data_IF_548977734765
#
_entry.id   IF_548977734765
#
_cell.length_a   1.000
_cell.length_b   1.000
_cell.length_c   1.000
_cell.angle_alpha   90.00
_cell.angle_beta   90.00
_cell.angle_gamma   90.00
#
_symmetry.space_group_name_H-M   'P 1'
#
loop_
_entity.id
_entity.type
_entity.pdbx_description
1 polymer ?
#
# COMPACT_ATOMS: atom_id res chain seq x y z
N UNK A 1 4.49 -4.73 33.37
CA UNK A 1 3.53 -5.63 33.29
C UNK A 1 2.55 -5.16 31.62
N UNK A 2 3.04 -5.62 30.71
CA UNK A 2 2.26 -5.20 29.46
C UNK A 2 0.71 -5.33 29.25
N UNK A 3 0.18 -5.56 30.12
CA UNK A 3 -1.01 -5.98 30.29
C UNK A 3 -2.06 -4.43 29.97
N UNK A 4 -3.06 -4.58 29.40
CA UNK A 4 -3.66 -3.10 28.82
C UNK A 4 -4.60 -2.97 29.71
N UNK A 5 -4.07 -1.51 30.40
CA UNK A 5 -4.72 -0.49 31.09
C UNK A 5 -6.20 -0.18 30.80
N UNK A 6 -5.95 0.55 29.39
CA UNK A 6 -6.85 1.60 28.67
C UNK A 6 -6.73 1.88 27.45
N UNK A 7 -7.60 1.75 26.85
CA UNK A 7 -7.82 1.75 25.41
C UNK A 7 -8.58 3.40 25.06
N UNK A 8 -8.39 4.13 24.11
CA UNK A 8 -9.09 5.36 24.13
C UNK A 8 -9.01 5.40 22.40
N UNK A 9 -10.40 5.92 21.61
CA UNK A 9 -10.16 6.36 20.54
C UNK A 9 -10.64 7.64 20.09
N UNK A 10 -10.34 8.09 18.77
CA UNK A 10 -10.64 9.40 18.55
C UNK A 10 -10.89 9.87 16.89
N UNK A 11 -12.24 10.85 16.58
CA UNK A 11 -11.71 10.81 15.49
C UNK A 11 -10.48 11.75 14.59
N UNK A 12 -9.67 11.43 14.05
CA UNK A 12 -9.13 12.70 13.04
C UNK A 12 -9.50 13.02 12.18
N UNK A 13 -8.54 13.75 11.24
CA UNK A 13 -8.62 14.10 9.67
C UNK A 13 -7.77 13.10 8.89
N UNK A 14 -7.75 12.69 8.11
CA UNK A 14 -6.80 12.40 6.82
C UNK A 14 -6.57 13.19 6.25
N UNK A 15 -5.08 12.79 4.89
CA UNK A 15 -4.62 13.73 4.01
C UNK A 15 -6.16 14.36 2.80
N UNK A 16 -7.45 13.39 2.35
CA UNK A 16 -8.38 14.51 1.84
C UNK A 16 -8.98 15.24 2.71
N UNK A 17 -8.81 15.28 4.35
CA UNK A 17 -9.87 16.24 4.95
C UNK A 17 -11.21 15.74 5.17
N UNK A 18 -11.05 14.00 5.07
CA UNK A 18 -11.74 12.90 5.92
C UNK A 18 -11.81 12.84 7.07
N UNK A 19 -12.75 12.22 7.74
CA UNK A 19 -12.58 11.65 9.04
C UNK A 19 -12.14 10.41 8.97
N UNK A 20 -10.81 10.16 10.04
CA UNK A 20 -11.17 8.62 10.47
C UNK A 20 -10.21 8.58 11.34
N UNK A 21 -9.84 7.35 12.28
CA UNK A 21 -10.05 6.40 13.70
C UNK A 21 -8.18 6.63 13.90
N UNK A 22 -8.13 7.76 15.01
CA UNK A 22 -7.20 7.23 15.59
C UNK A 22 -7.18 6.65 17.12
N UNK A 23 -6.47 5.06 17.57
CA UNK A 23 -6.55 4.33 18.28
C UNK A 23 -5.33 4.62 20.00
N UNK A 24 -5.58 4.87 20.80
CA UNK A 24 -4.22 4.66 21.66
C UNK A 24 -4.55 3.72 23.01
N UNK A 25 -3.52 2.59 23.04
CA UNK A 25 -3.57 1.96 24.26
C UNK A 25 -2.39 2.32 25.36
N UNK A 26 -2.79 1.99 26.22
CA UNK A 26 -1.77 2.40 27.45
C UNK A 26 -1.76 1.02 28.36
N UNK A 27 -0.80 0.59 28.75
CA UNK A 27 -0.37 -0.74 29.71
C UNK A 27 -0.17 -0.28 30.96
N UNK A 28 -0.29 -1.29 31.75
CA UNK A 28 -0.23 -1.37 33.29
C UNK A 28 1.93 -0.61 34.17
N UNK A 29 2.36 -0.98 32.66
CA UNK A 29 3.44 -0.55 32.73
C UNK A 29 4.13 1.44 32.43
N UNK A 30 2.59 1.58 32.16
CA UNK A 30 2.84 3.15 31.33
C UNK A 30 3.44 3.43 29.86
N UNK A 31 3.47 2.37 29.33
CA UNK A 31 4.08 2.39 28.01
C UNK A 31 2.71 2.28 27.51
N UNK A 32 3.02 3.22 26.10
CA UNK A 32 1.77 4.01 25.59
C UNK A 32 2.25 3.53 23.51
N UNK A 33 0.96 3.11 22.82
CA UNK A 33 0.73 3.05 21.64
C UNK A 33 -0.10 3.76 21.21
N UNK A 34 -0.39 4.51 19.63
CA UNK A 34 -1.12 5.24 19.04
C UNK A 34 -0.55 4.75 17.90
N UNK A 35 -1.77 4.67 17.11
CA UNK A 35 -1.78 4.08 15.43
C UNK A 35 -3.11 4.81 15.21
N UNK A 36 -3.06 5.76 13.64
CA UNK A 36 -4.04 5.73 13.04
C UNK A 36 -4.48 5.26 11.55
N UNK A 37 -5.62 4.99 11.42
CA UNK A 37 -6.24 4.34 10.37
C UNK A 37 -6.19 4.92 8.68
N UNK A 38 -5.55 4.47 7.68
CA UNK A 38 -5.58 5.15 6.18
C UNK A 38 -7.41 4.14 6.10
N UNK A 39 -7.72 5.42 4.60
CA UNK A 39 -8.64 4.84 3.86
C UNK A 39 -8.81 5.19 2.52
N UNK A 40 -9.78 3.77 1.80
CA UNK A 40 -9.18 4.35 0.74
C UNK A 40 -9.81 5.26 -0.24
N UNK A 41 -9.63 5.35 -1.07
CA UNK A 41 -10.53 6.08 -2.17
C UNK A 41 -11.66 5.09 -3.23
N UNK A 42 -10.83 4.63 -4.55
CA UNK A 42 -11.00 3.12 -4.50
C UNK A 42 -11.05 2.06 -3.48
N UNK A 43 -12.19 0.87 -3.44
CA UNK A 43 -12.31 -0.03 -2.72
C UNK A 43 -12.69 -1.27 -3.70
N UNK A 44 -12.04 -2.51 -3.17
CA UNK A 44 -12.44 -3.52 -3.68
C UNK A 44 -13.50 -4.17 -3.25
N UNK A 45 -14.53 -5.02 -3.87
CA UNK A 45 -15.56 -5.14 -3.34
C UNK A 45 -15.64 -6.24 -2.37
N UNK A 46 -14.54 -6.45 -1.82
CA UNK A 46 -14.52 -7.91 -1.27
C UNK A 46 -13.33 -7.22 0.04
N UNK A 47 -13.42 -5.98 0.48
CA UNK A 47 -12.66 -5.38 1.34
C UNK A 47 -13.26 -5.75 2.56
N UNK A 48 -12.45 -5.73 3.70
CA UNK A 48 -13.29 -5.42 4.95
C UNK A 48 -13.85 -3.93 5.27
N UNK A 49 -15.03 -3.71 6.25
CA UNK A 49 -15.89 -2.29 6.08
C UNK A 49 -15.26 -1.52 7.22
N UNK A 50 -15.02 -0.70 6.90
CA UNK A 50 -14.81 0.66 6.85
C UNK A 50 -16.14 1.04 8.04
N UNK A 51 -16.34 1.36 8.64
CA UNK A 51 -17.61 1.78 9.75
C UNK A 51 -17.56 3.53 9.47
N UNK A 52 -18.50 3.54 8.90
CA UNK A 52 -18.88 5.18 8.87
C UNK A 52 -20.12 5.36 9.33
N UNK A 53 -20.50 6.34 10.00
CA UNK A 53 -21.84 7.36 10.64
C UNK A 53 -22.91 7.01 9.51
N UNK A 54 -22.81 7.16 8.51
CA UNK A 54 -23.86 8.02 7.20
C UNK A 54 -24.55 8.87 7.72
N UNK A 55 -24.13 9.46 8.56
CA UNK A 55 -25.05 11.28 8.91
C UNK A 55 -24.38 12.09 8.26
N UNK A 56 -25.70 12.61 7.31
CA UNK A 56 -25.21 13.75 6.41
C UNK A 56 -24.93 15.07 6.69
N UNK A 57 -25.83 15.02 7.88
CA UNK A 57 -25.92 16.42 8.71
C UNK A 57 -24.32 16.71 9.13
N UNK A 58 -23.07 15.55 9.25
CA UNK A 58 -21.94 15.65 10.06
C UNK A 58 -20.71 15.15 8.68
N UNK A 59 -20.19 15.72 8.47
CA UNK A 59 -18.93 15.48 7.82
C UNK A 59 -19.47 14.88 6.18
N UNK A 60 -20.74 15.07 5.54
CA UNK A 60 -21.57 14.66 4.69
C UNK A 60 -21.02 13.39 4.44
N UNK A 61 -21.51 12.60 6.12
CA UNK A 61 -22.15 11.34 6.19
C UNK A 61 -20.46 10.66 6.17
N UNK A 62 -19.28 11.11 6.27
CA UNK A 62 -18.09 10.19 6.32
C UNK A 62 -17.31 10.18 8.00
N UNK A 63 -18.39 10.52 8.72
CA UNK A 63 -18.00 10.88 10.07
C UNK A 63 -17.20 8.86 10.65
N UNK A 64 -16.97 9.25 11.66
CA UNK A 64 -16.70 7.68 11.98
C UNK A 64 -16.82 7.55 13.43
N UNK A 65 -17.37 8.40 14.46
CA UNK A 65 -18.59 8.22 15.72
C UNK A 65 -18.82 6.82 16.11
N UNK A 66 -19.43 6.14 15.50
CA UNK A 66 -20.03 4.47 15.40
C UNK A 66 -18.40 3.44 15.52
N UNK A 67 -17.87 3.76 14.88
CA UNK A 67 -16.18 3.20 15.27
C UNK A 67 -15.94 3.19 16.34
N UNK A 68 -15.52 4.85 16.51
CA UNK A 68 -14.85 5.35 18.20
C UNK A 68 -15.38 4.84 19.31
N UNK A 69 -16.60 5.19 19.11
CA UNK A 69 -17.48 4.61 20.02
C UNK A 69 -17.81 3.25 20.22
N UNK A 70 -17.82 2.24 19.59
CA UNK A 70 -17.26 0.86 19.62
C UNK A 70 -15.66 0.27 20.10
N UNK A 71 -14.52 1.44 19.67
CA UNK A 71 -13.52 1.79 20.56
C UNK A 71 -13.74 1.14 22.11
N UNK A 72 -14.19 2.53 22.26
CA UNK A 72 -14.12 3.14 23.40
C UNK A 72 -15.07 2.35 24.66
N UNK A 73 -16.00 1.98 24.29
CA UNK A 73 -16.68 0.77 25.35
C UNK A 73 -16.70 -0.54 24.89
N UNK A 74 -16.98 -0.93 23.34
CA UNK A 74 -17.03 -2.87 23.56
C UNK A 74 -15.34 -3.18 23.09
N UNK A 75 -14.81 -2.52 22.93
CA UNK A 75 -13.04 -3.11 22.61
C UNK A 75 -12.69 -2.89 24.10
N UNK A 76 -12.88 -1.65 24.38
CA UNK A 76 -11.71 -0.94 25.59
C UNK A 76 -11.95 -2.32 26.43
N UNK A 77 -13.77 -2.50 27.20
CA UNK A 77 -14.45 -3.46 27.70
C UNK A 77 -13.80 -4.54 28.01
N UNK A 78 -13.65 -5.15 26.75
CA UNK A 78 -13.08 -6.44 26.40
C UNK A 78 -11.76 -7.01 26.24
N UNK A 79 -11.22 -5.45 26.41
CA UNK A 79 -9.63 -5.87 26.28
C UNK A 79 -8.25 -5.64 27.42
N UNK A 80 -9.37 -5.33 28.51
CA UNK A 80 -9.18 -4.42 30.14
C UNK A 80 -8.24 -5.80 30.35
N UNK A 81 -7.22 -5.51 30.79
CA UNK A 81 -6.10 -6.40 31.38
C UNK A 81 -5.67 -7.78 30.55
N UNK A 82 -5.68 -7.77 29.28
CA UNK A 82 -5.64 -8.56 27.98
C UNK A 82 -3.76 -8.04 27.75
N UNK A 83 -2.89 -9.34 27.32
CA UNK A 83 -1.61 -9.24 27.32
C UNK A 83 -1.56 -8.68 26.25
N UNK A 84 -0.63 -7.47 26.06
CA UNK A 84 -0.30 -6.89 24.64
C UNK A 84 0.54 -6.91 23.96
N UNK A 85 1.24 -7.78 24.31
CA UNK A 85 2.39 -8.93 23.62
C UNK A 85 1.65 -10.06 23.63
N UNK A 86 1.03 -10.45 23.52
CA UNK A 86 0.05 -11.64 22.73
C UNK A 86 -0.98 -11.50 21.45
N UNK A 87 -0.19 -10.53 20.58
CA UNK A 87 -0.44 -9.58 19.21
C UNK A 87 -1.89 -10.48 18.45
N UNK A 88 -1.58 -11.95 18.48
CA UNK A 88 -2.30 -12.97 17.89
C UNK A 88 -3.75 -13.25 18.39
N UNK A 89 -3.23 -13.45 19.78
CA UNK A 89 -4.43 -13.87 20.90
C UNK A 89 -5.54 -12.60 21.04
N UNK A 90 -4.88 -11.38 20.89
CA UNK A 90 -5.53 -9.78 20.90
C UNK A 90 -6.50 -9.77 19.37
N UNK A 91 -5.81 -10.07 18.53
CA UNK A 91 -6.54 -9.51 17.00
C UNK A 91 -7.55 -11.05 17.05
N UNK A 92 -7.48 -12.14 17.44
CA UNK A 92 -8.41 -13.02 17.22
C UNK A 92 -9.83 -12.95 18.09
N UNK A 93 -9.32 -11.64 19.45
CA UNK A 93 -10.10 -11.70 20.55
C UNK A 93 -10.97 -10.62 19.76
N UNK A 94 -10.69 -9.65 18.80
CA UNK A 94 -11.26 -8.70 18.45
C UNK A 94 -11.85 -9.23 17.18
N UNK A 95 -11.43 -10.23 16.19
CA UNK A 95 -12.29 -10.71 15.19
C UNK A 95 -13.06 -11.60 15.78
N UNK A 96 -13.19 -12.21 17.10
CA UNK A 96 -14.31 -13.03 17.57
C UNK A 96 -15.34 -11.53 18.50
N UNK A 97 -14.88 -10.79 18.78
CA UNK A 97 -15.83 -9.89 19.28
C UNK A 97 -16.29 -9.07 18.21
N UNK A 98 -16.72 -8.78 16.99
CA UNK A 98 -16.76 -8.78 16.02
C UNK A 98 -17.95 -9.24 15.25
N UNK A 99 -17.16 -10.71 14.85
CA UNK A 99 -18.36 -11.72 14.55
C UNK A 99 -18.63 -12.36 13.66
N UNK A 100 -18.71 -11.26 12.75
CA UNK A 100 -18.98 -11.02 11.56
C UNK A 100 -17.17 -11.09 9.95
N UNK A 101 -18.13 -11.73 8.65
CA UNK A 101 -17.09 -11.67 8.22
C UNK A 101 -16.25 -10.78 7.79
N UNK A 102 -16.83 -9.95 7.37
CA UNK A 102 -16.49 -8.22 6.78
C UNK A 102 -16.31 -7.54 7.79
N UNK A 103 -15.87 -7.62 9.30
CA UNK A 103 -15.58 -7.35 10.58
C UNK A 103 -16.86 -5.59 10.66
N UNK A 104 -17.81 -6.01 9.93
CA UNK A 104 -19.12 -5.22 9.87
C UNK A 104 -19.94 -4.57 10.91
N UNK A 105 -19.74 -5.36 12.20
CA UNK A 105 -20.68 -4.69 13.16
C UNK A 105 -19.78 -3.72 13.86
N UNK A 106 -18.39 -4.26 14.30
CA UNK A 106 -17.43 -2.92 14.94
C UNK A 106 -16.67 -2.26 14.18
N UNK A 107 -16.84 -2.64 12.88
CA UNK A 107 -15.93 -1.78 12.04
C UNK A 107 -14.32 -2.20 11.75
N UNK A 108 -13.66 -2.81 10.77
CA UNK A 108 -12.45 -3.09 10.64
C UNK A 108 -11.20 -1.93 11.10
N UNK A 109 -11.40 -0.56 10.80
CA UNK A 109 -11.34 0.76 11.23
C UNK A 109 -11.13 0.68 12.36
N UNK A 110 -12.20 0.20 13.75
CA UNK A 110 -11.90 0.30 15.17
C UNK A 110 -11.00 -0.99 15.45
N UNK A 111 -11.20 -1.86 14.73
CA UNK A 111 -9.98 -2.98 15.19
C UNK A 111 -9.29 -2.81 14.67
N UNK A 112 -8.60 -2.52 13.29
CA UNK A 112 -6.81 -2.26 13.36
C UNK A 112 -6.46 -1.18 14.14
N UNK A 113 -7.78 0.32 14.20
CA UNK A 113 -6.36 1.02 15.02
C UNK A 113 -6.17 0.51 16.46
N UNK A 114 -6.73 -0.40 17.11
CA UNK A 114 -6.58 -0.78 18.35
C UNK A 114 -5.46 -1.95 18.34
N UNK A 115 -5.56 -2.57 17.07
CA UNK A 115 -4.45 -4.41 16.61
C UNK A 115 -3.46 -3.07 16.88
N UNK A 116 -3.04 -2.16 15.96
CA UNK A 116 -1.65 -1.24 15.41
C UNK A 116 -1.58 -0.48 16.76
N UNK A 117 -2.21 -0.31 17.67
CA UNK A 117 -1.70 0.90 18.61
C UNK A 117 -1.27 0.03 20.00
N UNK A 118 -1.72 -1.45 20.18
CA UNK A 118 -1.22 -2.35 21.34
C UNK A 118 0.21 -2.81 20.59
N UNK A 119 0.19 -3.08 18.84
CA UNK A 119 1.54 -3.59 19.05
C UNK A 119 2.96 -2.46 19.32
N UNK A 120 2.22 -0.85 19.27
CA UNK A 120 3.21 0.04 18.95
C UNK A 120 3.57 0.65 20.76
N UNK A 121 2.12 -0.20 21.49
CA UNK A 121 2.55 -0.50 23.20
C UNK A 121 3.54 -1.55 23.31
N UNK A 122 2.91 -2.52 22.98
CA UNK A 122 3.66 -3.67 23.09
C UNK A 122 5.42 -3.59 23.09
N UNK A 123 5.83 -2.59 21.78
CA UNK A 123 7.22 -2.47 21.86
C UNK A 123 7.63 -1.57 22.47
N UNK A 124 6.96 -0.24 22.84
CA UNK A 124 7.34 0.45 23.99
C UNK A 124 7.82 -0.06 25.06
N UNK A 125 6.77 -1.25 25.64
CA UNK A 125 7.16 -1.92 27.00
C UNK A 125 8.33 -2.74 26.86
N UNK A 126 8.96 -3.34 25.81
CA UNK A 126 10.01 -4.15 25.32
C UNK A 126 11.13 -3.11 25.09
N UNK A 127 11.32 -1.61 25.21
CA UNK A 127 11.86 -0.90 25.23
C UNK A 127 12.78 -1.14 23.56
N UNK A 128 11.85 -1.37 22.60
CA UNK A 128 12.03 -1.72 21.13
C UNK A 128 11.18 -0.25 20.47
N UNK A 129 11.53 -0.11 19.35
CA UNK A 129 10.95 0.22 17.83
C UNK A 129 10.20 -0.24 17.55
N UNK A 130 9.50 -0.16 16.66
CA UNK A 130 8.15 -0.97 16.28
C UNK A 130 8.57 -2.03 15.46
N UNK A 131 9.80 -1.76 14.30
CA UNK A 131 10.20 -2.61 13.48
C UNK A 131 10.91 -3.56 13.88
N UNK A 132 11.51 -3.55 15.28
CA UNK A 132 12.56 -4.25 16.12
C UNK A 132 11.64 -5.41 16.52
N UNK A 133 10.53 -4.66 17.56
CA UNK A 133 9.70 -5.79 17.70
C UNK A 133 8.90 -6.79 16.98
N UNK A 134 8.71 -5.96 15.54
CA UNK A 134 8.03 -6.28 14.74
C UNK A 134 8.74 -7.83 14.01
N UNK A 135 9.97 -7.39 13.97
CA UNK A 135 11.22 -8.40 13.47
C UNK A 135 11.53 -9.39 14.06
N UNK A 136 11.41 -8.95 15.39
CA UNK A 136 11.30 -10.35 16.67
C UNK A 136 10.42 -11.63 16.54
N UNK A 137 9.25 -10.66 16.38
CA UNK A 137 8.29 -11.88 16.20
C UNK A 137 7.38 -13.12 15.05
N UNK A 138 8.56 -12.14 13.83
CA UNK A 138 8.49 -12.47 12.27
C UNK A 138 9.35 -13.69 12.13
N UNK A 139 10.34 -13.15 12.96
CA UNK A 139 12.20 -14.28 12.59
C UNK A 139 12.58 -13.55 11.56
N UNK A 140 12.26 -12.41 10.76
CA UNK A 140 12.87 -11.81 9.62
C UNK A 140 14.06 -11.09 10.19
N UNK A 141 15.13 -11.23 9.50
CA UNK A 141 16.22 -10.02 9.27
C UNK A 141 15.66 -8.86 8.55
N UNK A 142 15.62 -7.98 9.28
CA UNK A 142 15.32 -6.54 8.90
C UNK A 142 16.05 -6.41 7.76
N UNK A 143 14.98 -5.60 6.45
CA UNK A 143 15.82 -4.56 5.66
C UNK A 143 15.06 -3.90 4.93
N UNK A 144 15.59 -2.60 3.81
CA UNK A 144 14.82 -1.46 3.34
C UNK A 144 14.26 -1.99 2.50
N UNK A 145 13.07 -1.93 1.97
CA UNK A 145 12.28 -2.10 1.12
C UNK A 145 12.43 -1.07 -0.10
N UNK A 146 12.57 -1.48 -1.73
CA UNK A 146 12.31 -0.81 -2.40
C UNK A 146 11.14 0.35 -2.68
N UNK A 147 11.42 1.29 -2.94
CA UNK A 147 10.04 2.23 -2.74
C UNK A 147 9.69 2.43 -4.01
N UNK A 148 8.33 1.70 -4.77
CA UNK A 148 7.89 2.49 -5.61
C UNK A 148 7.27 3.53 -5.69
N UNK A 149 7.64 4.68 -6.28
CA UNK A 149 7.00 6.16 -6.20
C UNK A 149 6.10 6.52 -7.02
N UNK A 150 4.89 6.44 -6.80
CA UNK A 150 3.64 7.26 -7.48
C UNK A 150 4.24 8.85 -8.05
N UNK A 151 4.96 8.83 -8.97
CA UNK A 151 5.43 9.63 -9.62
C UNK A 151 4.54 11.18 -11.01
N UNK A 152 3.56 9.91 -11.43
CA UNK A 152 2.52 10.57 -12.18
C UNK A 152 0.98 10.07 -11.68
N UNK A 153 -0.36 10.78 -11.26
CA UNK A 153 -1.27 10.33 -10.59
C UNK A 153 -2.52 10.72 -11.91
N UNK A 154 -3.00 9.23 -12.45
CA UNK A 154 -4.35 9.35 -13.35
C UNK A 154 -5.81 8.49 -12.55
N UNK A 155 -6.45 7.94 -13.56
CA UNK A 155 -7.63 7.41 -13.01
C UNK A 155 -8.24 7.97 -11.83
N UNK A 156 -8.85 7.22 -10.97
CA UNK A 156 -9.60 7.62 -9.83
C UNK A 156 -8.78 9.06 -8.67
N UNK A 157 -7.43 8.97 -9.09
CA UNK A 157 -6.00 9.67 -8.07
C UNK A 157 -6.05 10.79 -9.09
N UNK A 158 -6.60 11.14 -10.12
CA UNK A 158 -6.39 12.76 -10.49
C UNK A 158 -8.08 12.89 -11.41
N UNK A 159 -8.06 14.26 -11.52
CA UNK A 159 -9.11 14.82 -12.70
C UNK A 159 -8.32 15.39 -13.78
N UNK A 160 -8.00 14.20 -14.23
CA UNK A 160 -7.35 14.20 -15.84
C UNK A 160 -7.72 13.48 -17.09
N UNK A 161 -6.99 13.42 -17.58
CA UNK A 161 -8.03 12.21 -19.13
C UNK A 161 -6.84 10.97 -19.66
N UNK A 162 -6.13 11.04 -18.42
CA UNK A 162 -5.10 9.79 -17.87
C UNK A 162 -5.97 8.55 -17.28
N UNK A 163 -5.80 6.96 -18.18
CA UNK A 163 -7.06 6.11 -17.78
C UNK A 163 -6.42 5.54 -16.71
N UNK A 164 -5.09 5.49 -16.90
CA UNK A 164 -4.00 4.50 -15.64
C UNK A 164 -3.76 5.23 -14.33
N UNK A 165 -4.25 4.77 -13.15
CA UNK A 165 -4.44 4.96 -12.02
C UNK A 165 -2.95 5.70 -11.53
N UNK A 166 -1.89 5.33 -11.81
CA UNK A 166 -0.50 5.76 -11.29
C UNK A 166 0.77 5.17 -12.10
N UNK A 167 1.48 5.70 -12.29
CA UNK A 167 2.70 5.47 -12.91
C UNK A 167 4.10 5.44 -11.75
N UNK A 168 4.60 4.45 -11.58
CA UNK A 168 5.75 4.62 -10.52
C UNK A 168 7.40 4.75 -11.18
N UNK A 169 8.50 5.14 -10.51
CA UNK A 169 9.86 5.01 -10.63
C UNK A 169 10.04 4.19 -9.66
N UNK A 170 10.92 3.44 -9.76
CA UNK A 170 11.46 2.24 -8.69
C UNK A 170 13.04 2.13 -8.78
N UNK A 171 13.89 3.19 -7.90
CA UNK A 171 14.82 3.11 -7.95
C UNK A 171 16.09 1.78 -7.70
N UNK A 172 16.15 0.94 -8.13
CA UNK A 172 16.73 -0.24 -7.77
C UNK A 172 18.59 0.04 -7.87
N UNK A 173 18.81 0.73 -8.53
CA UNK A 173 20.24 0.10 -9.06
C UNK A 173 21.01 0.79 -8.03
N UNK A 174 20.57 1.42 -6.73
CA UNK A 174 21.57 1.69 -5.68
C UNK A 174 21.49 1.19 -4.59
N UNK A 175 22.77 1.28 -3.66
CA UNK A 175 23.35 0.24 -2.67
C UNK A 175 22.48 0.55 -1.37
N UNK A 176 22.31 1.80 -0.77
CA UNK A 176 21.26 2.46 0.19
C UNK A 176 19.84 3.04 -0.21
N UNK A 177 18.63 2.53 0.81
CA UNK A 177 17.29 3.19 0.58
C UNK A 177 17.51 4.70 0.46
N UNK A 178 18.86 5.80 1.31
CA UNK A 178 18.77 7.03 1.14
C UNK A 178 19.90 7.49 -0.07
N UNK A 179 20.12 6.68 -0.92
CA UNK A 179 20.49 7.07 -2.17
C UNK A 179 19.40 7.07 -3.05
N UNK A 180 18.91 5.20 -3.13
CA UNK A 180 17.22 4.95 -3.67
C UNK A 180 16.10 6.53 -3.75
N UNK A 181 16.12 6.87 -2.50
CA UNK A 181 15.19 7.91 -2.19
C UNK A 181 15.72 9.71 -3.03
N UNK A 182 17.13 9.78 -2.55
CA UNK A 182 17.57 10.81 -3.36
C UNK A 182 17.64 10.90 -4.87
N UNK A 183 17.22 9.68 -5.35
CA UNK A 183 16.78 9.47 -7.15
C UNK A 183 16.29 9.73 -7.49
N UNK A 184 14.72 9.33 -6.46
CA UNK A 184 13.18 9.22 -6.93
C UNK A 184 12.99 10.76 -6.77
N UNK A 185 13.91 11.72 -5.58
CA UNK A 185 13.33 13.07 -5.23
C UNK A 185 13.63 13.51 -6.72
N UNK A 186 14.87 13.65 -6.86
CA UNK A 186 16.16 14.24 -7.95
C UNK A 186 15.12 14.44 -9.32
N UNK A 187 14.17 13.09 -9.67
CA UNK A 187 13.22 12.46 -10.71
C UNK A 187 12.08 13.28 -10.58
N UNK A 188 11.70 13.13 -9.96
CA UNK A 188 10.82 14.64 -9.30
C UNK A 188 10.66 15.65 -9.39
N UNK A 189 11.52 16.22 -9.23
CA UNK A 189 11.69 17.67 -9.33
C UNK A 189 12.33 17.96 -10.98
N UNK A 190 12.80 17.26 -11.76
CA UNK A 190 13.22 16.81 -13.27
C UNK A 190 11.92 16.59 -14.15
N UNK A 191 11.40 15.92 -13.17
CA UNK A 191 9.72 15.88 -13.64
C UNK A 191 9.08 16.74 -13.64
N UNK A 192 9.14 17.84 -12.80
CA UNK A 192 8.38 19.38 -12.72
C UNK A 192 8.91 20.53 -13.54
N UNK A 193 9.67 19.86 -13.72
CA UNK A 193 10.52 20.70 -15.19
C UNK A 193 10.60 20.77 -16.33
N UNK A 194 10.44 19.14 -16.75
CA UNK A 194 10.04 18.85 -17.91
C UNK A 194 8.67 19.22 -18.42
N UNK A 195 7.59 18.89 -17.46
CA UNK A 195 5.89 20.03 -17.10
C UNK A 195 5.98 21.02 -17.57
N UNK A 196 7.02 21.63 -16.79
CA UNK A 196 6.86 22.89 -17.38
C UNK A 196 6.72 23.36 -18.46
N UNK A 197 8.01 22.66 -18.98
CA UNK A 197 8.65 22.92 -20.27
C UNK A 197 7.91 22.69 -21.67
N UNK A 198 6.99 21.84 -21.26
CA UNK A 198 5.93 20.96 -22.29
C UNK A 198 4.20 22.26 -21.72
N UNK A 199 4.48 23.10 -20.88
CA UNK A 199 3.52 23.63 -20.65
C UNK A 199 2.07 23.19 -20.08
N UNK A 200 2.22 22.11 -18.82
CA UNK A 200 1.73 21.07 -18.59
C UNK A 200 1.89 21.23 -17.08
N UNK A 201 0.36 21.33 -16.51
CA UNK A 201 0.32 21.11 -14.89
C UNK A 201 1.46 20.64 -14.16
N UNK A 202 1.38 20.97 -13.30
CA UNK A 202 2.33 20.45 -11.54
C UNK A 202 1.62 20.68 -10.46
N UNK A 203 0.57 20.96 -10.73
CA UNK A 203 -0.63 20.17 -9.39
C UNK A 203 -0.62 18.66 -9.07
N UNK A 204 -0.45 18.65 -7.88
CA UNK A 204 -0.08 16.99 -7.75
C UNK A 204 -1.60 16.45 -6.73
N UNK A 205 -1.38 15.03 -7.34
CA UNK A 205 -2.92 14.27 -7.13
C UNK A 205 -2.74 14.15 -5.57
N UNK A 206 -4.27 12.89 -4.87
CA UNK A 206 -4.22 12.62 -3.50
C UNK A 206 -2.48 11.77 -3.12
N UNK A 207 -1.94 11.60 -4.21
CA UNK A 207 -0.75 10.33 -3.42
C UNK A 207 0.68 11.58 -3.70
N UNK A 208 0.39 12.37 -3.89
CA UNK A 208 1.28 13.81 -4.38
C UNK A 208 1.84 13.65 -5.40
N UNK A 209 1.84 12.49 -6.66
CA UNK A 209 2.47 12.89 -7.94
C UNK A 209 1.91 13.96 -8.48
N UNK A 210 2.08 14.09 -10.07
CA UNK A 210 1.88 15.23 -11.10
C UNK A 210 0.59 14.90 -11.58
N UNK A 211 -0.49 15.53 -12.05
CA UNK A 211 -1.87 14.90 -12.87
C UNK A 211 -1.99 16.10 -13.81
N UNK A 212 -1.01 16.19 -14.80
CA UNK A 212 -1.49 16.73 -15.80
C UNK A 212 -1.91 16.26 -16.76
N UNK A 213 -2.68 16.90 -17.50
CA UNK A 213 -3.67 16.22 -18.95
C UNK A 213 -2.54 15.86 -19.93
N UNK A 214 -1.89 14.92 -20.22
CA UNK A 214 -1.43 14.37 -21.07
C UNK A 214 -2.57 13.82 -22.25
N UNK A 215 -2.18 13.85 -23.65
CA UNK A 215 -2.97 13.17 -24.82
C UNK A 215 -3.12 11.91 -24.65
N UNK A 216 -2.62 11.06 -23.84
CA UNK A 216 -2.00 9.36 -24.02
C UNK A 216 -1.10 9.25 -23.34
N UNK A 217 -1.91 7.77 -22.41
CA UNK A 217 -1.02 7.12 -21.51
C UNK A 217 0.37 7.10 -21.84
N UNK A 218 0.76 6.82 -23.30
CA UNK A 218 2.67 6.81 -23.63
C UNK A 218 2.97 8.33 -23.70
N UNK A 219 2.17 9.10 -23.72
CA UNK A 219 2.97 10.24 -23.66
C UNK A 219 3.05 10.70 -22.29
N UNK A 220 2.77 10.02 -20.93
CA UNK A 220 3.19 10.05 -19.53
C UNK A 220 4.45 8.92 -19.48
N UNK A 221 4.37 8.08 -20.01
CA UNK A 221 5.46 7.05 -19.85
C UNK A 221 6.82 7.98 -20.58
N UNK A 222 6.77 8.51 -21.50
CA UNK A 222 7.65 9.09 -22.21
C UNK A 222 8.01 10.43 -21.92
N UNK A 223 7.49 11.39 -20.95
CA UNK A 223 7.53 12.03 -19.98
C UNK A 223 8.86 11.90 -18.53
N UNK A 224 7.96 10.78 -18.12
CA UNK A 224 8.75 10.36 -16.88
C UNK A 224 10.51 9.97 -17.62
N UNK A 225 10.76 9.12 -18.64
CA UNK A 225 11.63 8.81 -19.05
C UNK A 225 12.56 9.75 -19.83
N UNK A 226 12.14 10.78 -19.97
CA UNK A 226 12.66 12.13 -20.30
C UNK A 226 13.31 12.47 -19.23
N UNK A 227 12.16 12.82 -17.65
CA UNK A 227 12.58 13.26 -16.95
C UNK A 227 13.86 11.94 -16.17
N UNK A 228 14.10 10.93 -15.98
CA UNK A 228 14.83 10.31 -15.26
C UNK A 228 16.62 10.69 -16.14
N UNK A 229 16.31 10.61 -17.68
CA UNK A 229 17.21 10.91 -18.30
C UNK A 229 17.94 12.39 -17.43
N UNK A 230 16.75 13.62 -17.48
CA UNK A 230 17.54 14.74 -16.99
C UNK A 230 17.81 15.03 -15.75
N UNK A 231 17.40 13.76 -15.18
CA UNK A 231 17.92 13.94 -13.58
C UNK A 231 18.96 13.15 -13.50
N UNK A 232 19.68 12.63 -14.70
CA UNK A 232 21.34 11.72 -15.01
C UNK A 232 21.17 10.48 -14.46
N UNK A 233 20.09 10.03 -14.65
CA UNK A 233 19.71 8.43 -14.48
C UNK A 233 19.67 7.95 -15.60
N UNK A 234 19.73 6.20 -15.27
CA UNK A 234 19.63 5.43 -16.76
C UNK A 234 18.54 4.51 -16.54
N UNK A 235 17.41 5.09 -17.08
CA UNK A 235 15.74 4.16 -17.07
C UNK A 235 16.81 2.48 -17.90
N UNK A 236 15.87 1.36 -16.92
CA UNK A 236 16.07 0.21 -17.00
C UNK A 236 16.98 -0.13 -16.72
N UNK A 237 18.69 0.51 -15.87
CA UNK A 237 19.38 0.49 -15.08
C UNK A 237 19.25 0.90 -13.62
N UNK A 238 19.36 2.33 -13.56
CA UNK A 238 19.33 2.91 -12.38
C UNK A 238 17.61 2.86 -11.61
N UNK A 239 17.05 3.08 -12.58
CA UNK A 239 15.26 2.93 -12.58
C UNK A 239 14.75 2.05 -13.36
N UNK A 240 13.78 1.40 -12.67
CA UNK A 240 12.68 0.83 -13.36
C UNK A 240 11.00 1.50 -13.62
N UNK A 241 9.94 1.10 -14.03
CA UNK A 241 8.97 1.35 -14.37
C UNK A 241 7.62 0.16 -13.38
N UNK A 242 7.01 1.03 -13.11
CA UNK A 242 5.79 0.41 -12.74
C UNK A 242 4.30 1.29 -12.45
N UNK A 243 3.37 0.40 -13.22
CA UNK A 243 1.99 0.78 -13.51
C UNK A 243 1.12 0.57 -12.28
N UNK A 244 0.11 1.18 -12.08
CA UNK A 244 -1.01 0.66 -11.37
C UNK A 244 -2.24 1.10 -12.23
N UNK A 245 -2.82 0.10 -12.97
CA UNK A 245 -3.73 -0.02 -14.27
C UNK A 245 -5.31 0.14 -13.51
N UNK A 246 -5.33 -0.27 -11.79
CA UNK A 246 -6.99 -0.38 -11.66
C UNK A 246 -7.99 -0.50 -12.68
N UNK A 247 -7.62 -1.56 -13.57
CA UNK A 247 -8.37 -1.80 -14.44
C UNK A 247 -10.07 -2.11 -14.34
N UNK A 248 -10.15 -2.60 -12.79
CA UNK A 248 -11.69 -2.69 -12.83
C UNK A 248 -12.21 -1.46 -12.95
N UNK A 249 -11.98 -0.23 -12.95
CA UNK A 249 -12.37 1.14 -12.46
C UNK A 249 -13.25 1.60 -14.32
N UNK A 250 -12.31 0.88 -15.30
CA UNK A 250 -12.92 0.85 -16.77
C UNK A 250 -13.48 -0.18 -17.52
N UNK A 251 -13.34 -1.48 -16.72
CA UNK A 251 -13.95 -2.67 -17.02
C UNK A 251 -15.17 -2.65 -17.28
N UNK A 252 -16.21 -2.72 -18.43
CA UNK A 252 -17.68 -2.40 -18.36
C UNK A 252 -17.96 -3.64 -19.44
N UNK A 253 -19.26 -4.39 -19.21
CA UNK A 253 -19.60 -5.67 -20.22
C UNK A 253 -18.68 -6.55 -20.85
N UNK A 254 -17.77 -6.84 -19.88
CA UNK A 254 -16.87 -7.75 -20.59
C UNK A 254 -15.48 -7.12 -21.62
N UNK A 255 -15.50 -5.82 -21.27
CA UNK A 255 -14.41 -5.07 -22.41
C UNK A 255 -13.94 -3.71 -21.49
N UNK A 256 -12.81 -3.64 -21.65
CA UNK A 256 -11.71 -2.55 -21.07
C UNK A 256 -12.16 -1.56 -21.87
N UNK A 257 -12.57 -0.11 -21.41
CA UNK A 257 -12.63 1.21 -22.15
C UNK A 257 -11.68 1.94 -21.89
N UNK A 258 -10.66 2.12 -22.35
CA UNK A 258 -9.67 3.19 -22.64
C UNK A 258 -10.11 4.23 -23.40
N UNK A 259 -10.70 5.29 -22.26
CA UNK A 259 -11.45 6.71 -23.16
C UNK A 259 -10.07 7.25 -23.59
N UNK A 260 -9.18 7.61 -22.53
CA UNK A 260 -7.52 8.80 -23.50
C UNK A 260 -7.28 7.78 -24.70
N UNK A 261 -7.47 6.34 -24.16
CA UNK A 261 -6.84 5.90 -25.53
C UNK A 261 -7.72 5.46 -26.97
N UNK A 262 -8.97 6.19 -27.03
CA UNK A 262 -10.01 5.70 -27.53
C UNK A 262 -10.44 4.19 -27.92
N UNK A 263 -10.33 3.47 -27.31
CA UNK A 263 -9.83 1.82 -27.30
C UNK A 263 -10.73 1.09 -26.17
N UNK A 264 -11.07 0.14 -26.77
CA UNK A 264 -12.48 -0.80 -26.29
C UNK A 264 -11.81 -2.33 -26.45
N UNK A 265 -11.12 -2.88 -25.68
CA UNK A 265 -10.49 -4.23 -25.54
C UNK A 265 -11.21 -5.80 -24.74
N UNK A 266 -10.68 -6.78 -25.24
CA UNK A 266 -11.42 -8.05 -24.51
C UNK A 266 -10.75 -8.02 -23.78
N UNK A 267 -10.21 -9.18 -22.84
CA UNK A 267 -9.72 -9.48 -21.72
C UNK A 267 -7.94 -9.83 -22.57
N UNK A 268 -8.29 -10.40 -23.82
CA UNK A 268 -6.92 -10.97 -24.24
C UNK A 268 -6.26 -9.99 -25.39
N UNK A 269 -6.86 -9.05 -25.89
CA UNK A 269 -6.44 -7.91 -26.66
C UNK A 269 -6.04 -7.37 -25.42
N UNK A 270 -6.20 -6.72 -24.12
CA UNK A 270 -5.77 -6.17 -23.39
C UNK A 270 -4.94 -7.05 -22.62
N UNK A 271 -4.48 -7.85 -22.66
CA UNK A 271 -3.54 -8.69 -22.51
C UNK A 271 -2.41 -8.34 -23.12
N UNK A 272 -2.98 -8.72 -24.42
CA UNK A 272 -1.63 -8.38 -25.77
C UNK A 272 -0.91 -6.82 -25.37
N UNK A 273 -1.72 -5.63 -25.10
CA UNK A 273 -1.68 -4.28 -24.61
C UNK A 273 -0.51 -4.27 -23.90
N UNK A 274 -1.09 -4.63 -22.47
CA UNK A 274 -0.17 -4.58 -21.29
C UNK A 274 1.07 -5.11 -21.32
N UNK A 275 1.52 -6.86 -22.41
CA UNK A 275 2.69 -7.17 -22.91
C UNK A 275 3.53 -6.55 -23.89
N UNK A 276 2.70 -6.13 -24.91
CA UNK A 276 3.46 -4.62 -25.45
C UNK A 276 4.33 -3.63 -25.13
N UNK A 277 3.58 -3.32 -24.18
CA UNK A 277 4.30 -2.02 -23.07
C UNK A 277 5.21 -2.83 -22.42
N UNK A 278 5.21 -3.69 -21.68
CA UNK A 278 6.47 -4.29 -20.97
C UNK A 278 7.59 -4.58 -21.37
N UNK A 279 7.31 -4.95 -23.12
CA UNK A 279 8.37 -5.33 -24.07
C UNK A 279 9.12 -3.98 -24.79
N UNK A 280 8.37 -2.87 -24.48
CA UNK A 280 8.73 -1.84 -25.32
C UNK A 280 9.55 -0.69 -23.82
N UNK A 281 9.15 -0.58 -22.84
CA UNK A 281 9.37 0.10 -21.68
C UNK A 281 10.16 -0.67 -20.54
N UNK A 282 10.86 -0.14 -19.55
CA UNK A 282 11.65 -1.03 -18.82
C UNK A 282 10.71 -1.27 -17.66
N UNK A 283 9.27 -1.38 -17.99
CA UNK A 283 8.72 -2.20 -16.82
C UNK A 283 8.35 -3.40 -16.13
N UNK A 284 8.60 -3.31 -14.95
CA UNK A 284 8.72 -4.39 -13.99
C UNK A 284 7.95 -5.16 -13.05
N UNK A 285 6.80 -3.83 -12.85
CA UNK A 285 5.75 -4.43 -11.86
C UNK A 285 4.51 -3.72 -12.90
N UNK A 286 3.69 -4.34 -13.12
CA UNK A 286 2.31 -4.54 -13.15
C UNK A 286 1.09 -4.41 -12.08
N UNK A 287 0.59 -3.85 -11.26
CA UNK A 287 -0.53 -3.58 -10.66
C UNK A 287 -1.76 -3.88 -10.79
N UNK A 288 -2.35 -4.75 -10.71
CA UNK A 288 -4.44 -4.66 -11.14
C UNK A 288 -4.24 -4.34 -12.75
N UNK A 289 -3.74 -5.24 -13.49
CA UNK A 289 -3.54 -5.21 -14.80
C UNK A 289 -4.79 -5.81 -15.39
N UNK A 290 -5.50 -6.59 -14.83
CA UNK A 290 -7.00 -6.78 -14.95
C UNK A 290 -7.96 -6.87 -14.20
N UNK A 291 -9.18 -6.73 -14.63
CA UNK A 291 -10.42 -6.60 -13.23
C UNK A 291 -10.56 -7.78 -12.21
N UNK A 292 -11.11 -7.15 -11.14
CA UNK A 292 -10.47 -8.04 -9.87
C UNK A 292 -11.87 -9.14 -10.09
N UNK A 293 -12.69 -9.31 -10.85
CA UNK A 293 -13.37 -10.65 -11.72
C UNK A 293 -13.00 -11.24 -13.02
N UNK A 294 -12.29 -10.54 -13.74
CA UNK A 294 -11.73 -11.23 -14.79
C UNK A 294 -10.72 -11.96 -14.33
N UNK A 295 -10.38 -13.04 -13.40
CA UNK A 295 -9.45 -14.00 -13.29
C UNK A 295 -9.27 -15.08 -14.63
N UNK A 296 -9.84 -15.21 -15.48
CA UNK A 296 -9.32 -15.74 -16.36
C UNK A 296 -8.49 -14.59 -17.22
N UNK A 297 -8.80 -13.38 -17.29
CA UNK A 297 -7.97 -12.60 -17.88
C UNK A 297 -6.54 -12.85 -16.97
N UNK A 298 -6.86 -12.39 -16.01
CA UNK A 298 -5.68 -12.95 -15.10
C UNK A 298 -4.29 -13.71 -15.10
N UNK A 299 -5.07 -15.08 -15.31
CA UNK A 299 -4.31 -15.98 -15.61
C UNK A 299 -3.78 -16.04 -16.80
N UNK A 300 -4.31 -15.61 -18.14
CA UNK A 300 -3.73 -15.19 -19.48
C UNK A 300 -2.51 -14.38 -18.79
N UNK A 301 -2.69 -13.32 -18.67
CA UNK A 301 -1.69 -12.20 -18.19
C UNK A 301 -0.39 -12.85 -17.45
N UNK A 302 -0.71 -13.62 -16.63
CA UNK A 302 -0.15 -14.63 -15.80
C UNK A 302 1.30 -15.23 -16.60
N UNK A 303 0.38 -16.40 -17.29
CA UNK A 303 1.01 -16.85 -18.39
C UNK A 303 1.89 -16.63 -18.85
N UNK A 304 1.48 -15.21 -19.71
CA UNK A 304 2.15 -14.16 -20.73
C UNK A 304 3.51 -13.73 -20.62
N UNK A 305 3.58 -12.75 -19.52
CA UNK A 305 4.50 -12.02 -18.92
C UNK A 305 5.03 -12.03 -17.25
N UNK A 306 3.97 -13.19 -16.75
CA UNK A 306 4.35 -13.50 -15.06
C UNK A 306 5.87 -13.57 -15.02
N UNK A 307 6.82 -14.48 -16.06
CA UNK A 307 7.99 -14.85 -15.78
C UNK A 307 8.90 -13.46 -15.84
N UNK A 308 8.64 -12.35 -16.39
CA UNK A 308 9.53 -11.04 -16.43
C UNK A 308 9.03 -10.26 -15.99
N UNK A 309 7.49 -9.83 -15.61
CA UNK A 309 7.14 -8.62 -15.05
C UNK A 309 6.10 -9.19 -13.45
N UNK A 310 6.35 -8.35 -12.64
CA UNK A 310 5.78 -9.15 -11.11
C UNK A 310 4.08 -8.09 -11.69
N UNK A 311 3.24 -8.97 -11.31
CA UNK A 311 2.10 -9.22 -11.47
C UNK A 311 1.01 -8.84 -9.92
N UNK A 312 0.95 -8.29 -9.30
CA UNK A 312 0.73 -7.45 -8.06
C UNK A 312 -1.29 -7.88 -7.99
N UNK A 313 -1.83 -8.35 -7.26
CA UNK A 313 -2.96 -8.51 -7.46
C UNK A 313 -3.28 -7.27 -6.26
N UNK A 314 -3.46 -6.49 -6.13
CA UNK A 314 -4.58 -5.38 -4.99
C UNK A 314 -5.97 -5.63 -5.14
N UNK A 315 -7.03 -5.11 -5.82
CA UNK A 315 -8.22 -5.65 -5.59
C UNK A 315 -8.92 -7.20 -5.77
N UNK A 316 -8.28 -7.91 -7.12
CA UNK A 316 -7.83 -9.05 -6.98
C UNK A 316 -7.85 -9.91 -5.21
N UNK A 317 -6.78 -9.43 -4.94
CA UNK A 317 -7.06 -10.45 -3.30
C UNK A 317 -7.20 -9.95 -2.38
N UNK A 318 -7.07 -8.14 -2.17
CA UNK A 318 -7.99 -7.31 -1.09
C UNK A 318 -7.04 -7.50 0.66
N UNK A 319 -5.32 -8.17 0.49
CA UNK A 319 -4.86 -8.83 1.55
C UNK A 319 -5.72 -9.79 2.38
N UNK A 320 -6.75 -10.42 1.51
CA UNK A 320 -7.38 -11.44 2.50
C UNK A 320 -6.73 -12.69 2.19
N UNK A 321 -6.30 -13.74 3.08
CA UNK A 321 -5.62 -14.95 2.90
C UNK A 321 -5.68 -16.29 1.79
N UNK A 322 -7.92 -15.94 2.76
CA UNK A 322 -8.65 -16.71 1.90
C UNK A 322 -8.63 -16.74 0.54
N UNK A 323 -8.61 -15.79 -0.20
CA UNK A 323 -8.47 -15.21 -1.58
C UNK A 323 -6.94 -15.35 -2.30
N UNK A 324 -6.06 -15.13 -1.69
CA UNK A 324 -5.06 -15.40 -1.85
C UNK A 324 -4.51 -16.41 -2.20
N UNK A 325 -5.30 -17.65 -0.59
CA UNK A 325 -4.75 -19.08 -0.94
C UNK A 325 -5.69 -19.45 -2.85
N UNK A 326 -6.71 -19.05 -3.33
CA UNK A 326 -7.43 -19.50 -4.31
C UNK A 326 -6.09 -18.70 -5.87
N UNK A 327 -6.21 -17.40 -5.10
CA UNK A 327 -4.68 -16.94 -6.36
C UNK A 327 -3.82 -18.05 -6.49
N UNK A 328 -2.94 -18.39 -5.33
CA UNK A 328 -1.95 -19.30 -5.30
C UNK A 328 -2.10 -20.78 -5.76
N UNK A 329 -3.44 -20.72 -5.62
CA UNK A 329 -3.50 -22.59 -6.17
C UNK A 329 -3.58 -22.79 -7.45
N UNK A 330 -4.48 -21.48 -8.27
CA UNK A 330 -5.22 -21.48 -9.44
C UNK A 330 -2.89 -20.75 -10.45
N UNK A 331 -2.37 -20.40 -9.66
CA UNK A 331 -1.51 -19.30 -10.26
C UNK A 331 -1.69 -18.40 -10.89
N UNK A 332 -2.29 -17.44 -10.41
CA UNK A 332 -2.77 -16.12 -10.34
C UNK A 332 -2.12 -15.61 -9.85
N UNK A 333 -1.21 -14.39 -11.10
CA UNK A 333 -1.02 -13.21 -10.18
C UNK A 333 0.71 -13.98 -10.13
N UNK A 334 1.62 -13.04 -9.13
CA UNK A 334 2.53 -13.18 -8.32
C UNK A 334 3.32 -12.32 -7.65
N UNK A 335 2.50 -11.63 -7.04
CA UNK A 335 2.78 -10.85 -6.14
C UNK A 335 1.26 -10.20 -5.42
N UNK A 336 1.49 -9.81 -3.93
CA UNK A 336 0.01 -9.43 -3.68
C UNK A 336 0.59 -8.00 -3.20
N UNK A 337 -0.77 -6.89 -2.90
CA UNK A 337 -0.47 -5.65 -2.37
C UNK A 337 -0.95 -6.06 -0.44
N UNK A 338 -0.40 -5.38 0.08
CA UNK A 338 -0.54 -5.36 1.44
C UNK A 338 -1.16 -4.18 1.83
N UNK A 339 -2.15 -3.67 2.06
CA UNK A 339 -2.85 -2.78 2.50
C UNK A 339 -3.58 -3.03 4.29
N UNK A 340 -3.16 -2.63 5.14
CA UNK A 340 -3.30 -2.79 6.48
C UNK A 340 -4.91 -3.00 6.85
N UNK A 341 -5.38 -2.16 6.06
CA UNK A 341 -7.35 -1.46 6.67
C UNK A 341 -7.85 -2.79 5.67
N UNK A 342 -7.54 -3.25 4.81
CA UNK A 342 -8.28 -4.10 3.67
C UNK A 342 -8.79 -5.49 4.64
N UNK A 343 -8.46 -5.84 5.18
CA UNK A 343 -8.21 -6.80 6.44
C UNK A 343 -8.36 -6.50 8.08
N UNK A 344 -7.99 -5.56 8.39
CA UNK A 344 -8.16 -5.43 9.81
C UNK A 344 -7.50 -5.30 10.38
N UNK A 345 -6.90 -6.46 10.78
CA UNK A 345 -5.61 -6.16 11.80
C UNK A 345 -4.16 -6.95 11.46
N UNK A 346 -3.62 -6.41 12.75
CA UNK A 346 -1.50 -6.52 12.27
C UNK A 346 -1.81 -8.29 11.95
N UNK A 347 -2.23 -9.05 12.54
CA UNK A 347 -1.66 -10.45 12.38
C UNK A 347 -2.35 -11.33 11.06
N UNK A 348 -3.40 -10.69 10.57
CA UNK A 348 -4.30 -11.41 9.10
C UNK A 348 -3.24 -10.51 7.97
N UNK A 349 -2.27 -9.15 8.39
CA UNK A 349 -1.61 -8.34 7.55
C UNK A 349 -0.28 -8.93 7.70
N UNK A 350 -0.18 -9.66 8.89
CA UNK A 350 1.20 -10.36 8.96
C UNK A 350 1.42 -11.78 8.40
N UNK A 351 0.30 -12.33 8.42
CA UNK A 351 0.09 -13.82 7.63
C UNK A 351 0.17 -13.62 6.49
N UNK A 352 -0.64 -12.72 6.16
CA UNK A 352 -0.51 -12.57 4.14
C UNK A 352 0.75 -12.49 3.65
N UNK A 353 1.73 -12.05 4.08
CA UNK A 353 2.71 -11.33 3.91
C UNK A 353 3.82 -12.73 4.32
N UNK A 354 3.53 -13.39 4.89
CA UNK A 354 4.05 -15.15 5.42
C UNK A 354 3.73 -15.85 4.53
N UNK A 355 2.48 -15.57 4.03
CA UNK A 355 1.53 -16.45 2.91
C UNK A 355 2.38 -16.75 1.70
N UNK A 356 2.24 -15.17 1.31
CA UNK A 356 3.14 -14.37 0.05
C UNK A 356 4.46 -15.34 0.07
N UNK A 357 5.51 -15.38 0.55
CA UNK A 357 6.73 -15.66 0.94
C UNK A 357 6.68 -17.19 0.90
N UNK A 358 5.80 -18.07 1.46
CA UNK A 358 5.51 -19.58 0.97
C UNK A 358 5.75 -19.69 0.19
N UNK A 359 4.72 -19.24 -0.52
CA UNK A 359 4.15 -19.64 -1.99
C UNK A 359 4.96 -19.16 -2.91
N UNK A 360 6.08 -17.95 -3.34
CA UNK A 360 6.84 -17.61 -3.76
C UNK A 360 6.48 -16.53 -4.80
N UNK A 361 5.66 -15.75 -4.08
CA UNK A 361 5.55 -14.60 -4.46
C UNK A 361 5.60 -13.50 -3.74
N UNK A 362 5.92 -12.05 -4.25
CA UNK A 362 6.35 -11.03 -4.05
C UNK A 362 5.08 -10.50 -2.96
N UNK A 363 5.82 -9.44 -1.73
CA UNK A 363 4.02 -8.59 -1.28
C UNK A 363 5.31 -7.09 -1.00
N UNK A 364 3.71 -6.45 -1.55
CA UNK A 364 4.20 -4.51 -1.25
C UNK A 364 3.70 -4.37 -0.20
N UNK A 365 3.84 -3.66 0.19
CA UNK A 365 3.37 -2.83 1.54
C UNK A 365 2.99 -1.56 1.12
N UNK A 366 1.82 -1.07 1.22
CA UNK A 366 0.88 -0.37 0.25
C UNK A 366 0.69 0.81 1.12
N UNK A 367 -0.07 2.39 1.43
CA UNK A 367 -0.96 2.73 1.76
C UNK A 367 -2.02 2.78 1.23
N UNK A 368 -2.71 3.93 1.57
CA UNK A 368 -3.96 4.47 0.92
C UNK A 368 -4.08 5.60 0.76
N UNK A 369 -5.22 5.89 -0.88
CA UNK A 369 -5.44 7.29 -0.82
C UNK A 369 -5.52 8.27 -0.11
N UNK A 370 -6.05 8.05 1.12
CA UNK A 370 -6.82 8.93 2.46
C UNK A 370 -5.44 8.59 3.21
N UNK A 371 -4.51 9.02 3.83
CA UNK A 371 -3.44 8.64 4.67
C UNK A 371 -3.61 9.65 5.62
N UNK A 372 -2.68 9.33 6.98
CA UNK A 372 -2.47 10.29 8.20
C UNK A 372 -0.73 10.68 8.10
N UNK A 373 -0.20 10.92 9.11
CA UNK A 373 1.25 11.23 9.66
C UNK A 373 1.73 9.63 10.31
N UNK A 374 0.80 8.54 10.19
CA UNK A 374 1.05 7.25 11.01
C UNK A 374 2.24 6.70 9.89
N UNK A 375 3.13 5.88 10.70
CA UNK A 375 4.51 5.35 9.49
C UNK A 375 4.22 3.65 9.80
N UNK A 376 3.47 3.48 10.37
CA UNK A 376 3.08 1.74 10.58
C UNK A 376 3.45 1.26 9.64
N UNK A 377 3.24 1.30 8.58
CA UNK A 377 3.77 0.50 7.11
C UNK A 377 4.93 0.31 6.93
N UNK A 378 5.85 1.35 7.40
CA UNK A 378 7.47 1.82 7.35
C UNK A 378 7.96 0.57 8.15
N UNK A 379 6.95 0.22 8.95
CA UNK A 379 7.71 -0.69 9.95
C UNK A 379 7.36 -1.85 9.61
N UNK A 380 6.46 -2.02 9.44
CA UNK A 380 5.90 -3.61 8.78
C UNK A 380 7.04 -3.43 7.49
N UNK A 381 7.29 -3.09 6.46
CA UNK A 381 7.67 -3.69 5.29
C UNK A 381 9.45 -3.70 5.99
N UNK A 382 9.77 -3.15 6.91
CA UNK A 382 11.54 -3.43 6.92
C UNK A 382 11.22 -4.81 8.33
N UNK A 383 10.81 -5.26 8.84
CA UNK A 383 9.99 -6.33 9.82
C UNK A 383 9.68 -7.30 9.52
N UNK A 384 9.70 -7.58 8.13
CA UNK A 384 8.92 -9.19 7.27
C UNK A 384 9.04 -8.83 6.05
N UNK A 385 8.71 -10.40 5.45
CA UNK A 385 9.67 -11.00 4.16
C UNK A 385 9.39 -9.49 3.02
N UNK A 386 8.61 -9.03 3.18
CA UNK A 386 8.12 -7.93 1.85
C UNK A 386 9.12 -6.89 1.71
N UNK A 387 9.24 -6.82 0.04
CA UNK A 387 10.53 -6.46 -0.37
C UNK A 387 10.22 -4.81 -0.90
N UNK A 388 9.18 -4.59 -0.81
CA UNK A 388 8.90 -3.25 -1.57
C UNK A 388 7.71 -2.75 -0.55
N UNK A 389 7.49 -1.00 -0.99
CA UNK A 389 6.64 -0.12 -0.25
C UNK A 389 6.10 0.61 -1.14
N UNK A 390 5.07 0.84 -1.87
CA UNK A 390 4.32 1.87 -2.21
C UNK A 390 2.89 2.65 -1.27
N UNK A 391 3.98 3.67 -1.45
CA UNK A 391 3.72 5.19 -0.68
C UNK A 391 3.72 6.23 -0.96
N UNK A 392 3.36 6.23 -2.23
CA UNK A 392 3.18 7.39 -3.15
C UNK A 392 4.51 8.28 -3.38
N UNK A 393 4.49 9.99 -3.26
CA UNK A 393 5.18 10.09 -4.39
C UNK A 393 6.19 10.73 -3.16
N UNK A 394 7.09 12.14 -3.51
CA UNK A 394 8.36 12.60 -2.64
C UNK A 394 7.21 13.86 -2.31
N UNK A 395 5.98 14.47 -2.00
CA UNK A 395 5.84 15.54 -1.62
C UNK A 395 4.21 14.91 -0.91
N UNK A 396 4.08 15.66 0.05
CA UNK A 396 2.77 15.22 1.13
C UNK A 396 3.41 14.79 1.93
N UNK A 397 3.25 15.10 3.31
CA UNK A 397 3.80 15.17 4.98
C UNK A 397 3.31 13.89 4.79
N UNK A 398 2.23 13.28 4.77
CA UNK A 398 1.38 11.81 4.64
C UNK A 398 2.07 10.71 4.29
N UNK A 399 2.87 11.15 2.93
CA UNK A 399 3.51 10.04 1.96
C UNK A 399 5.20 10.24 2.72
N UNK A 400 5.24 11.38 2.74
CA UNK A 400 6.82 11.56 2.78
C UNK A 400 7.53 11.32 4.58
N UNK A 401 6.39 10.94 5.37
CA UNK A 401 6.65 10.63 6.74
C UNK A 401 7.00 9.01 6.58
N UNK A 402 6.39 8.51 5.87
CA UNK A 402 7.27 7.08 5.53
C UNK A 402 8.00 6.70 5.29
N UNK A 403 8.87 7.25 4.16
CA UNK A 403 10.25 7.53 3.46
C UNK A 403 11.29 8.47 4.86
N UNK A 404 10.73 9.25 5.13
CA UNK A 404 11.32 9.95 6.79
C UNK A 404 11.48 8.44 7.37
N UNK A 405 10.62 7.54 8.07
CA UNK A 405 10.66 6.64 8.79
C UNK A 405 11.77 5.27 8.28
N UNK A 406 11.48 5.30 6.97
CA UNK A 406 12.45 4.32 6.27
C UNK A 406 14.45 5.16 6.53
N UNK A 407 14.51 6.40 6.66
CA UNK A 407 15.89 6.98 6.36
C UNK A 407 16.22 7.04 8.11
N UNK A 408 15.46 6.84 8.83
CA UNK A 408 15.67 6.69 10.72
C UNK A 408 15.91 5.34 10.88
N UNK A 409 15.22 4.21 10.15
CA UNK A 409 15.75 2.71 10.48
C UNK A 409 16.78 2.08 10.12
N UNK A 410 16.97 2.93 8.41
CA UNK A 410 18.48 2.63 8.00
C UNK A 410 19.16 2.98 8.79
N UNK A 411 19.43 4.53 9.31
CA UNK A 411 20.87 5.27 10.42
C UNK A 411 20.48 3.87 11.45
N UNK A 412 19.43 3.57 12.60
CA UNK A 412 19.68 2.76 13.16
C UNK A 412 19.62 1.46 13.43
N UNK A 413 19.48 0.84 11.84
CA UNK A 413 20.70 -0.25 11.45
C UNK A 413 22.08 -0.33 11.00
N UNK A 414 23.09 0.84 10.79
CA UNK A 414 23.93 1.20 10.33
C UNK A 414 24.46 0.55 9.68
N UNK A 415 25.63 -0.42 9.76
CA UNK A 415 26.20 -1.06 8.45
C UNK A 415 25.56 -2.48 8.09
N UNK A 416 24.63 -2.74 8.95
CA UNK A 416 24.21 -3.73 9.23
C UNK A 416 23.11 -3.51 8.22
N UNK A 417 22.25 -2.19 7.69
CA UNK A 417 21.14 -2.16 6.85
C UNK A 417 21.62 -2.40 5.05
N UNK A 418 20.51 -3.04 4.68
CA UNK A 418 20.73 -3.74 3.06
C UNK A 418 19.34 -3.39 2.57
N UNK A 419 19.84 -2.89 1.43
CA UNK A 419 18.70 -2.30 0.26
C UNK A 419 18.44 -3.40 -0.57
N UNK A 420 17.34 -3.87 -0.85
CA UNK A 420 16.69 -4.99 -1.60
C UNK A 420 17.48 -4.86 -3.29
N UNK A 421 17.57 -3.55 -3.72
CA UNK A 421 18.09 -3.13 -5.13
C UNK A 421 16.84 -3.91 -5.48
N UNK A 422 17.49 -4.24 -7.43
CA UNK A 422 16.84 -5.31 -7.96
C UNK A 422 16.11 -6.66 -7.50
N UNK A 423 17.06 -7.37 -6.39
CA UNK A 423 16.64 -8.08 -5.42
C UNK A 423 15.43 -8.65 -4.89
N UNK A 424 14.71 -7.31 -4.99
CA UNK A 424 13.22 -7.15 -4.23
C UNK A 424 12.02 -7.97 -4.74
N UNK A 425 12.37 -8.39 -6.66
CA UNK A 425 11.07 -8.91 -7.37
C UNK A 425 11.70 -10.41 -7.37
N UNK A 426 11.36 -10.70 -6.19
CA UNK A 426 11.99 -12.10 -5.96
C UNK A 426 11.06 -13.14 -6.60
N UNK A 427 9.64 -13.10 -6.92
CA UNK A 427 8.55 -13.39 -7.32
C UNK A 427 9.12 -14.38 -8.97
N UNK A 428 10.62 -13.27 -9.54
CA UNK A 428 10.56 -13.17 -10.70
C UNK A 428 11.83 -14.18 -10.86
N UNK A 429 12.67 -14.34 -9.44
CA UNK A 429 14.13 -15.18 -9.73
C UNK A 429 13.95 -16.59 -9.72
N UNK A 430 12.76 -17.24 -9.85
CA UNK A 430 12.08 -18.84 -9.27
C UNK A 430 12.02 -19.49 -11.06
#
# INVERSE_FOLDING_TARGET
MSTIRSIHAREILDSRGNPTLEAEVILEDGSFGRAAVPSGASTGTKEAAELRDGDKTRYLGKGVRKAVDNVNTTIANALKGFEATDQAGLDRRLIDLDGTENKGRLGANALLGVSMAAAHAAAASNKQALWQYLAAKTGVTPSLPVPMMNIINGGAHADNNVDFQEFMVLPVGFTSFSEALRAGTEIFHSLKSVLKGHGLSTAVGDEGGFAPDFRSNVEALDTILEAIGKAGYTAGEDVLLGLDVASSEFFENGKYNLVGENKRLTSEQFVDFLADWAAQYPIITIEDGLAENDWAGWKLLTDRIGKKVQLVGDDLFVTNPKIFQEGIDSGTANAILIKVNQIGTLSETLEAIAMADRAGYAAVVSHRSGETEDTTIADISVATTATQIKTGSLCRSDRVAKYNQLLRIEEALGAGARYAGRDAFVSLKR
#
